data_IF_878612387506
#
_entry.id   IF_878612387506
#
_cell.length_a   1.000
_cell.length_b   1.000
_cell.length_c   1.000
_cell.angle_alpha   90.00
_cell.angle_beta   90.00
_cell.angle_gamma   90.00
#
_symmetry.space_group_name_H-M   'P 1'
#
loop_
_entity.id
_entity.type
_entity.pdbx_description
1 polymer ?
#
# COMPACT_ATOMS: atom_id res chain seq x y z
N UNK A 1 -2.02 0.66 -22.89
CA UNK A 1 -2.01 -1.28 -22.27
C UNK A 1 -1.17 -1.26 -21.52
N UNK A 2 -1.17 -1.31 -20.24
CA UNK A 2 -0.55 -1.64 -18.78
C UNK A 2 -0.24 -3.17 -18.87
N UNK A 3 0.71 -3.96 -20.17
CA UNK A 3 1.13 -5.48 -19.41
C UNK A 3 2.36 -4.87 -18.54
N UNK A 4 1.53 -5.29 -17.36
CA UNK A 4 2.19 -5.46 -16.10
C UNK A 4 3.22 -6.48 -16.31
N UNK A 5 4.37 -6.44 -16.19
CA UNK A 5 5.38 -7.31 -16.04
C UNK A 5 5.42 -7.86 -14.94
N UNK A 6 5.57 -9.41 -15.14
CA UNK A 6 5.30 -10.73 -14.38
C UNK A 6 6.27 -9.62 -12.76
N UNK A 7 7.38 -9.73 -13.05
CA UNK A 7 8.49 -8.73 -12.07
C UNK A 7 7.67 -7.59 -11.86
N UNK A 8 6.68 -6.80 -12.33
CA UNK A 8 6.11 -5.49 -11.68
C UNK A 8 4.99 -6.28 -10.63
N UNK A 9 4.46 -7.09 -10.91
CA UNK A 9 3.54 -7.49 -10.35
C UNK A 9 3.59 -8.54 -8.77
N UNK A 10 4.56 -9.38 -9.04
CA UNK A 10 5.35 -9.72 -8.25
C UNK A 10 6.32 -9.21 -7.20
N UNK A 11 7.13 -7.92 -7.41
CA UNK A 11 7.95 -7.38 -6.69
C UNK A 11 7.47 -6.21 -6.38
N UNK A 12 6.28 -5.39 -6.73
CA UNK A 12 5.47 -4.39 -6.69
C UNK A 12 4.19 -4.56 -5.90
N UNK A 13 3.34 -5.15 -6.52
CA UNK A 13 1.86 -5.54 -6.04
C UNK A 13 2.12 -6.19 -5.18
N UNK A 14 2.45 -7.59 -4.73
CA UNK A 14 2.57 -8.08 -3.61
C UNK A 14 2.80 -7.52 -2.47
N UNK A 15 3.81 -6.77 -2.67
CA UNK A 15 4.69 -6.29 -1.19
C UNK A 15 3.60 -4.90 -0.38
N UNK A 16 3.06 -4.58 -1.92
CA UNK A 16 1.86 -2.87 -1.25
C UNK A 16 0.83 -3.79 -0.99
N UNK A 17 0.14 -4.83 -1.46
CA UNK A 17 -0.91 -5.41 -1.22
C UNK A 17 -1.27 -5.49 0.61
N UNK A 18 0.38 -6.43 0.73
CA UNK A 18 0.73 -6.96 2.09
C UNK A 18 0.54 -5.54 3.16
N UNK A 19 1.85 -4.51 2.89
CA UNK A 19 1.59 -3.38 3.71
C UNK A 19 0.76 -2.64 3.30
N UNK A 20 0.02 -2.46 2.69
CA UNK A 20 -1.71 -1.43 2.76
C UNK A 20 -2.33 -2.07 4.19
N UNK A 21 -2.55 -3.48 4.11
CA UNK A 21 -3.65 -4.18 5.37
C UNK A 21 -2.74 -3.70 6.42
N UNK A 22 -1.29 -4.32 6.82
CA UNK A 22 -0.51 -4.20 7.28
C UNK A 22 -0.52 -2.47 7.83
N UNK A 23 -0.25 -1.46 7.36
CA UNK A 23 -0.87 -0.28 7.67
C UNK A 23 -2.05 -0.05 7.99
N UNK A 24 -3.33 -0.39 7.48
CA UNK A 24 -4.42 -0.03 8.08
C UNK A 24 -4.55 -0.55 9.80
N UNK A 25 -4.07 -1.99 10.03
CA UNK A 25 -3.94 -2.65 11.26
C UNK A 25 -2.94 -1.90 12.32
N UNK A 26 -1.74 -0.93 11.80
CA UNK A 26 -1.30 0.20 12.49
C UNK A 26 -2.06 1.13 12.88
N UNK A 27 -2.58 1.80 11.94
CA UNK A 27 -2.95 3.04 12.09
C UNK A 27 -4.58 3.08 13.14
N UNK A 28 -5.08 1.73 12.87
CA UNK A 28 -6.17 1.15 13.49
C UNK A 28 -6.35 0.98 14.89
N UNK A 29 -5.05 0.76 15.84
CA UNK A 29 -4.61 0.45 16.74
C UNK A 29 -4.81 -1.16 17.18
N UNK A 30 -5.20 -1.72 16.08
CA UNK A 30 -6.02 -2.79 16.66
C UNK A 30 -5.01 -3.91 15.99
N UNK A 31 -4.74 -5.19 17.16
CA UNK A 31 -4.12 -6.43 16.89
C UNK A 31 -4.30 -7.32 15.70
N UNK A 32 -3.08 -7.62 15.28
CA UNK A 32 -3.33 -8.01 14.03
C UNK A 32 -3.38 -9.46 14.37
N UNK A 33 -4.47 -10.07 13.39
CA UNK A 33 -4.47 -11.51 13.87
C UNK A 33 -4.11 -12.24 12.65
N UNK A 34 -2.96 -13.35 12.81
CA UNK A 34 -2.41 -13.45 11.28
C UNK A 34 -3.03 -13.89 10.01
N UNK A 35 -4.24 -15.25 10.86
CA UNK A 35 -5.23 -15.53 9.92
C UNK A 35 -6.16 -14.38 9.24
N UNK A 36 -6.52 -13.52 9.36
CA UNK A 36 -7.41 -12.33 8.74
C UNK A 36 -6.62 -11.63 7.71
N UNK A 37 -5.44 -11.35 8.33
CA UNK A 37 -4.49 -10.52 7.94
C UNK A 37 -3.94 -10.74 6.52
N UNK A 38 -3.66 -12.45 6.52
CA UNK A 38 -3.39 -13.16 4.92
C UNK A 38 -4.17 -13.39 4.51
N UNK A 39 -5.87 -13.30 4.74
CA UNK A 39 -6.73 -13.47 3.80
C UNK A 39 -7.00 -12.11 3.57
N UNK A 40 -7.25 -11.20 4.01
CA UNK A 40 -7.11 -9.52 3.78
C UNK A 40 -6.21 -9.26 2.53
N UNK A 41 -4.88 -9.62 2.96
CA UNK A 41 -4.00 -9.41 1.90
C UNK A 41 -3.72 -10.21 0.38
N UNK A 42 -4.32 -11.28 0.53
CA UNK A 42 -5.02 -11.89 -0.65
C UNK A 42 -5.50 -11.30 -1.12
N UNK A 43 -6.86 -10.85 -0.82
CA UNK A 43 -7.98 -10.49 -1.42
C UNK A 43 -7.31 -9.17 -1.87
N UNK A 44 -6.83 -8.24 -1.36
CA UNK A 44 -6.18 -6.92 -1.98
C UNK A 44 -5.65 -7.08 -3.25
N UNK A 45 -4.61 -8.14 -3.30
CA UNK A 45 -3.91 -8.34 -4.31
C UNK A 45 -4.30 -8.97 -5.48
N UNK A 46 -5.47 -9.78 -5.31
CA UNK A 46 -6.84 -9.80 -6.31
C UNK A 46 -7.02 -8.93 -6.64
N UNK A 47 -7.80 -8.36 -5.87
CA UNK A 47 -8.53 -6.94 -5.98
C UNK A 47 -7.78 -5.71 -6.99
N UNK A 48 -6.31 -5.41 -6.67
CA UNK A 48 -5.44 -4.74 -7.51
C UNK A 48 -4.63 -5.27 -8.47
N UNK A 49 -4.66 -6.10 -8.68
CA UNK A 49 -4.89 -6.95 -10.35
C UNK A 49 -5.51 -6.48 -11.23
N UNK A 50 -6.97 -6.74 -10.32
CA UNK A 50 -8.16 -6.86 -11.09
C UNK A 50 -8.12 -4.96 -11.63
N UNK A 51 -8.50 -4.31 -10.29
CA UNK A 51 -8.62 -2.91 -10.87
C UNK A 51 -7.67 -2.10 -11.69
N UNK A 52 -6.36 -2.45 -11.58
CA UNK A 52 -5.52 -2.14 -12.67
C UNK A 52 -5.60 -2.75 -13.87
N UNK A 53 -6.18 -3.88 -14.35
CA UNK A 53 -6.26 -4.00 -15.03
C UNK A 53 -7.30 -3.57 -16.31
N UNK A 54 -8.31 -2.87 -15.11
CA UNK A 54 -9.15 -1.58 -15.90
C UNK A 54 -8.90 -0.93 -16.60
N UNK A 55 -9.10 -0.42 -18.04
CA UNK A 55 -8.45 0.62 -18.61
C UNK A 55 -8.98 1.99 -18.34
N UNK A 56 -8.84 2.47 -17.22
CA UNK A 56 -9.09 3.70 -16.55
C UNK A 56 -8.30 4.46 -16.38
N UNK A 57 -8.01 5.95 -16.09
CA UNK A 57 -7.04 7.09 -15.44
C UNK A 57 -6.52 6.52 -14.82
N UNK A 58 -5.14 6.86 -14.31
CA UNK A 58 -4.47 6.83 -13.20
C UNK A 58 -5.23 7.88 -12.15
N UNK A 59 -5.50 6.93 -10.79
CA UNK A 59 -5.59 8.07 -10.08
C UNK A 59 -7.40 7.21 -9.15
N UNK A 60 -7.98 7.01 -10.12
CA UNK A 60 -9.11 6.41 -10.10
C UNK A 60 -8.75 5.07 -9.07
N UNK A 61 -7.82 4.11 -9.90
CA UNK A 61 -7.68 2.83 -9.76
C UNK A 61 -7.20 3.20 -8.05
N UNK A 62 -7.02 4.20 -7.45
CA UNK A 62 -6.44 4.68 -6.30
C UNK A 62 -7.67 4.82 -4.84
N UNK A 63 -8.75 5.30 -5.64
CA UNK A 63 -9.92 5.28 -5.06
C UNK A 63 -11.03 4.46 -4.88
N UNK A 64 -10.68 3.35 -6.33
CA UNK A 64 -11.41 1.84 -5.71
C UNK A 64 -10.71 1.06 -4.45
N UNK A 65 -9.08 1.71 -5.19
CA UNK A 65 -8.34 0.48 -3.86
C UNK A 65 -8.42 1.26 -2.04
N UNK A 66 -9.40 2.51 -2.55
CA UNK A 66 -9.42 2.43 -0.97
C UNK A 66 -10.80 2.07 -0.60
N UNK A 67 -11.78 2.36 -1.38
CA UNK A 67 -13.22 1.43 -1.26
C UNK A 67 -12.94 0.16 -0.76
N UNK A 68 -12.07 -0.80 -1.52
CA UNK A 68 -11.69 -1.90 -1.23
C UNK A 68 -10.53 -2.65 -0.10
N UNK A 69 -9.77 -1.71 0.50
CA UNK A 69 -9.29 -1.65 1.45
C UNK A 69 -10.33 -1.92 2.76
N UNK A 70 -10.97 -0.22 2.84
CA UNK A 70 -12.05 -0.30 4.17
C UNK A 70 -12.87 -1.49 4.03
N UNK A 71 -13.64 -2.11 3.03
CA UNK A 71 -14.42 -3.21 2.83
C UNK A 71 -13.86 -4.22 3.60
N UNK A 72 -12.75 -4.62 3.05
CA UNK A 72 -12.15 -5.94 3.52
C UNK A 72 -11.03 -5.57 4.94
N UNK A 73 -11.28 -4.56 5.52
CA UNK A 73 -10.75 -4.60 7.09
C UNK A 73 -11.97 -4.23 7.87
N UNK A 74 -13.15 -4.04 6.99
CA UNK A 74 -14.54 -4.05 7.98
C UNK A 74 -15.18 -5.62 8.23
N UNK A 75 -15.06 -6.03 6.73
CA UNK A 75 -15.53 -7.42 6.85
C UNK A 75 -14.29 -8.49 7.19
N UNK A 76 -13.39 -8.88 6.88
CA UNK A 76 -12.58 -9.85 7.26
C UNK A 76 -11.53 -9.45 9.00
N UNK A 77 -10.78 -8.55 8.78
CA UNK A 77 -10.67 -7.95 9.81
C UNK A 77 -10.92 -7.40 11.06
N UNK A 78 -12.65 -7.46 11.08
CA UNK A 78 -13.72 -7.05 12.30
C UNK A 78 -13.17 -5.40 12.77
N UNK A 79 -12.64 -4.48 12.07
CA UNK A 79 -12.20 -3.53 12.35
C UNK A 79 -13.29 -2.75 11.96
N UNK A 80 -13.89 -1.65 13.30
CA UNK A 80 -14.89 -0.76 12.85
C UNK A 80 -14.79 0.02 12.28
N UNK A 81 -16.09 0.24 11.33
CA UNK A 81 -16.18 0.81 9.81
C UNK A 81 -15.55 2.72 10.24
N UNK A 82 -15.70 2.96 11.33
CA UNK A 82 -15.15 4.46 11.65
C UNK A 82 -13.37 4.41 11.85
N UNK A 83 -13.02 3.59 12.58
CA UNK A 83 -11.59 2.62 12.48
C UNK A 83 -11.02 2.67 11.07
N UNK A 84 -12.05 1.80 10.53
CA UNK A 84 -11.40 1.62 9.01
C UNK A 84 -11.47 2.63 8.00
N UNK A 85 -12.03 3.58 8.18
CA UNK A 85 -12.12 4.63 7.19
C UNK A 85 -11.15 5.64 7.76
N UNK A 86 -10.65 6.11 8.42
CA UNK A 86 -9.84 6.87 9.07
C UNK A 86 -8.55 6.31 8.86
N UNK A 87 -8.00 5.01 9.14
CA UNK A 87 -6.53 4.52 8.95
C UNK A 87 -6.36 3.93 7.41
N UNK A 88 -7.45 3.80 7.03
CA UNK A 88 -6.98 3.66 5.29
C UNK A 88 -6.68 5.05 4.59
N UNK A 89 -7.48 6.05 4.86
CA UNK A 89 -7.22 7.92 4.37
C UNK A 89 -5.38 7.97 5.13
N UNK A 90 -5.16 7.78 6.17
CA UNK A 90 -4.14 7.78 6.72
C UNK A 90 -2.91 7.19 6.15
N UNK A 91 -2.95 5.65 5.65
CA UNK A 91 -2.58 4.78 5.12
C UNK A 91 -2.38 5.34 3.84
N UNK A 92 -3.24 5.98 3.00
CA UNK A 92 -2.76 6.30 1.08
C UNK A 92 -2.42 7.66 1.20
N UNK A 93 -2.55 8.35 2.53
CA UNK A 93 -1.75 9.54 2.38
C UNK A 93 -0.23 9.78 2.80
N UNK A 94 0.03 8.59 3.54
CA UNK A 94 1.63 8.22 4.32
C UNK A 94 2.18 7.65 2.54
N UNK A 95 1.20 6.55 1.97
CA UNK A 95 1.97 5.49 0.86
C UNK A 95 2.17 6.74 -0.77
N UNK A 96 1.40 8.04 -0.45
CA UNK A 96 1.54 9.17 -1.80
C UNK A 96 2.83 9.80 -1.51
N UNK A 97 2.46 10.41 0.37
CA UNK A 97 3.89 10.87 0.21
C UNK A 97 5.08 10.06 0.37
N UNK A 98 5.33 9.32 0.42
CA UNK A 98 6.61 8.23 0.62
C UNK A 98 7.13 8.46 -1.27
N UNK A 99 5.99 7.83 -1.87
CA UNK A 99 5.98 7.85 -3.43
C UNK A 99 6.58 9.20 -4.14
N UNK A 100 6.01 10.12 -3.25
CA UNK A 100 5.99 11.52 -4.40
C UNK A 100 7.41 11.80 -4.05
N UNK A 101 8.08 11.91 -2.09
CA UNK A 101 9.43 12.21 -1.98
C UNK A 101 10.16 11.21 -2.77
N UNK A 102 9.74 10.16 -3.13
CA UNK A 102 10.75 8.86 -4.07
C UNK A 102 10.80 10.03 -5.43
N UNK A 103 9.88 10.18 -5.92
CA UNK A 103 10.05 11.01 -7.40
C UNK A 103 10.78 12.08 -7.16
N UNK A 104 10.26 12.88 -6.64
CA UNK A 104 11.35 14.01 -5.86
C UNK A 104 12.62 13.40 -5.91
N UNK A 105 13.15 12.91 -5.33
CA UNK A 105 14.65 12.12 -5.11
C UNK A 105 15.33 12.18 -6.68
N UNK A 106 14.06 11.31 -7.12
CA UNK A 106 14.88 10.98 -8.34
C UNK A 106 14.89 11.63 -9.74
N UNK A 107 14.21 12.46 -9.13
CA UNK A 107 14.35 14.29 -10.12
C UNK A 107 14.99 15.03 -9.76
N UNK A 108 15.72 15.30 -8.83
CA UNK A 108 16.23 16.81 -8.58
C UNK A 108 17.90 15.91 -7.73
N UNK A 109 17.69 14.64 -7.37
CA UNK A 109 18.96 14.41 -6.42
C UNK A 109 20.03 13.45 -8.07
N UNK A 110 18.98 12.91 -8.49
CA UNK A 110 19.76 11.52 -9.80
C UNK A 110 19.67 12.33 -10.80
N UNK A 111 19.09 13.65 -11.24
CA UNK A 111 18.69 14.30 -12.53
C UNK A 111 18.18 13.22 -13.51
N UNK A 112 17.80 12.65 -13.04
CA UNK A 112 17.16 11.17 -14.20
C UNK A 112 15.87 11.49 -14.96
N UNK A 113 16.08 11.56 -16.02
CA UNK A 113 14.75 11.81 -16.98
C UNK A 113 13.36 10.79 -16.84
N UNK A 114 12.22 11.54 -15.96
CA UNK A 114 11.23 11.10 -15.26
C UNK A 114 10.80 10.84 -16.72
N UNK A 115 10.76 10.77 -18.00
CA UNK A 115 9.81 10.46 -18.64
C UNK A 115 10.39 9.36 -19.67
N UNK A 116 11.60 9.08 -19.53
CA UNK A 116 12.43 7.86 -19.82
C UNK A 116 12.07 6.77 -18.59
N UNK A 117 11.94 6.76 -17.57
CA UNK A 117 11.70 6.32 -16.37
C UNK A 117 10.38 5.70 -16.95
N UNK A 118 9.51 6.44 -16.68
CA UNK A 118 7.52 6.10 -17.00
C UNK A 118 7.49 5.49 -17.84
N UNK A 119 8.10 5.58 -19.40
CA UNK A 119 8.01 4.96 -20.59
C UNK A 119 8.58 3.46 -20.68
N UNK A 120 10.09 2.87 -19.63
CA UNK A 120 10.26 1.84 -19.30
C UNK A 120 9.28 1.31 -18.13
N UNK A 121 8.82 0.15 -18.59
CA UNK A 121 8.43 -0.43 -16.85
C UNK A 121 9.04 -0.64 -15.98
N UNK A 122 9.84 -1.60 -16.29
CA UNK A 122 10.82 -2.14 -15.39
C UNK A 122 11.54 -1.35 -15.24
N UNK A 123 11.90 -0.09 -15.51
CA UNK A 123 12.90 1.72 -14.80
C UNK A 123 12.12 1.99 -13.39
N UNK A 124 10.54 2.12 -13.96
CA UNK A 124 9.40 2.35 -13.23
C UNK A 124 9.04 1.46 -12.16
N UNK A 125 9.28 0.26 -12.29
CA UNK A 125 9.25 -0.45 -11.23
C UNK A 125 10.48 -1.24 -9.99
N UNK A 126 11.56 -0.76 -10.72
CA UNK A 126 12.91 -0.34 -9.55
C UNK A 126 13.24 0.67 -9.42
N UNK A 127 12.71 1.70 -9.69
CA UNK A 127 12.74 3.11 -8.80
C UNK A 127 10.92 3.51 -8.13
N UNK A 128 10.65 2.32 -7.96
CA UNK A 128 9.53 2.59 -7.22
C UNK A 128 9.50 1.86 -5.93
N UNK A 129 10.51 0.51 -6.08
CA UNK A 129 10.86 -0.09 -4.92
C UNK A 129 11.43 0.65 -3.42
N UNK A 130 11.68 1.79 -3.55
CA UNK A 130 12.80 2.70 -2.29
C UNK A 130 11.32 3.24 -1.57
N UNK A 131 10.39 3.41 -1.98
CA UNK A 131 9.52 4.45 -1.95
C UNK A 131 8.24 3.46 -0.87
N UNK A 132 8.53 2.08 -1.51
CA UNK A 132 7.77 0.56 -0.63
C UNK A 132 8.61 0.33 0.51
N UNK A 133 9.61 0.16 0.37
CA UNK A 133 10.85 -0.01 1.76
C UNK A 133 10.50 0.98 2.77
N UNK A 134 10.99 2.44 1.99
CA UNK A 134 10.60 3.42 3.36
C UNK A 134 9.37 3.46 3.73
N UNK A 135 8.25 2.99 3.34
CA UNK A 135 7.36 2.93 4.33
C UNK A 135 6.57 2.13 4.66
N UNK A 136 7.59 0.77 4.20
CA UNK A 136 7.17 -0.61 5.32
C UNK A 136 8.39 -0.29 6.52
N UNK A 137 9.50 0.44 6.34
CA UNK A 137 10.17 0.78 7.65
C UNK A 137 8.88 1.88 8.69
N UNK A 138 8.60 2.62 8.20
CA UNK A 138 7.75 3.52 8.93
C UNK A 138 6.40 2.43 9.36
N UNK A 139 5.85 2.49 9.27
CA UNK A 139 5.03 1.31 9.63
C UNK A 139 5.17 0.18 10.38
N UNK A 140 6.64 -0.79 10.03
CA UNK A 140 7.09 -1.39 10.86
C UNK A 140 7.51 -0.98 12.35
N UNK A 141 8.14 0.08 11.94
CA UNK A 141 8.78 1.21 13.43
C UNK A 141 7.56 1.24 14.20
N UNK A 142 6.57 1.63 13.40
CA UNK A 142 5.06 2.16 14.51
C UNK A 142 4.48 1.19 14.95
N UNK A 143 4.18 0.03 14.18
CA UNK A 143 3.92 -1.04 14.99
C UNK A 143 4.34 -1.31 15.90
N UNK A 144 5.71 -1.68 16.19
CA UNK A 144 6.61 -2.05 17.26
C UNK A 144 6.68 -1.26 18.33
N UNK A 145 7.00 -0.02 18.25
CA UNK A 145 6.14 0.75 19.63
C UNK A 145 4.83 0.55 20.13
N UNK A 146 3.95 0.42 19.28
CA UNK A 146 2.34 0.06 19.50
C UNK A 146 2.27 -1.07 20.57
N UNK A 147 3.37 -2.19 19.95
CA UNK A 147 3.11 -3.58 20.84
C UNK A 147 3.78 -3.35 21.99
N UNK A 148 5.19 -2.20 22.25
CA UNK A 148 5.51 -2.14 23.18
C UNK A 148 4.84 -1.76 24.30
N UNK A 149 3.60 -0.65 24.01
CA UNK A 149 2.95 0.08 24.80
C UNK A 149 1.90 -0.31 25.26
N UNK A 150 1.63 -1.26 24.82
CA UNK A 150 0.08 -1.81 24.76
C UNK A 150 -0.77 -1.38 24.61
N UNK A 151 -0.71 -0.80 23.31
CA UNK A 151 -2.08 0.21 23.06
C UNK A 151 -2.84 -1.03 21.72
N UNK A 152 -2.32 -1.82 21.64
CA UNK A 152 -3.33 -2.32 20.83
C UNK A 152 -4.58 -2.93 21.57
N UNK A 153 -5.72 -2.62 20.75
CA UNK A 153 -7.19 -3.23 21.08
C UNK A 153 -7.55 -4.41 20.15
N UNK A 154 -7.82 -5.41 21.10
CA UNK A 154 -8.95 -6.32 20.41
C UNK A 154 -9.97 -5.98 19.97
N UNK A 155 -10.43 -5.97 18.51
CA UNK A 155 -11.68 -5.89 18.20
C UNK A 155 -12.69 -6.78 17.67
#
# INVERSE_FOLDING_TARGET
MLKLSVVEFVARAIPEAFLLIFAVYTFSNTRMNKKNYLLSSFSMLIMIFIIRSLPISYGIHTILSIMVIILLSYIINGIDIMKAVKSTIITIIFQLICEGTNIFIIQYILEEDMNHIFSNPNLKTIYGIPSLIIFACIIALRYIRLLKREKLQYD
#
